data_IF_661024237593
#
_entry.id   IF_661024237593
#
_cell.length_a   1.000
_cell.length_b   1.000
_cell.length_c   1.000
_cell.angle_alpha   90.00
_cell.angle_beta   90.00
_cell.angle_gamma   90.00
#
_symmetry.space_group_name_H-M   'P 1'
#
loop_
_entity.id
_entity.type
_entity.pdbx_description
1 polymer ?
#
# COMPACT_ATOMS: atom_id res chain seq x y z
N UNK A 1 -2.76 13.32 -29.78
CA UNK A 1 -2.49 13.22 -28.55
C UNK A 1 -2.76 11.85 -27.73
N UNK A 2 -2.04 10.73 -27.25
CA UNK A 2 -2.45 9.93 -26.75
C UNK A 2 -3.53 9.86 -26.38
N UNK A 3 -4.80 9.39 -26.03
CA UNK A 3 -6.08 9.20 -25.55
C UNK A 3 -5.24 8.29 -24.49
N UNK A 4 -5.09 8.25 -23.39
CA UNK A 4 -4.98 6.91 -22.26
C UNK A 4 -6.55 6.30 -21.72
N UNK A 5 -6.75 6.06 -22.42
CA UNK A 5 -8.15 5.72 -22.22
C UNK A 5 -8.64 4.40 -21.37
N UNK A 6 -9.75 4.30 -20.88
CA UNK A 6 -9.78 2.76 -20.50
C UNK A 6 -9.60 1.67 -21.61
N UNK A 7 -10.42 1.68 -22.87
CA UNK A 7 -10.02 1.04 -24.02
C UNK A 7 -8.29 0.56 -24.45
N UNK A 8 -7.67 1.64 -24.38
CA UNK A 8 -6.03 1.71 -24.46
C UNK A 8 -5.33 0.62 -23.14
N UNK A 9 -5.62 1.18 -22.24
CA UNK A 9 -5.07 0.14 -20.82
C UNK A 9 -4.81 -1.31 -21.00
N UNK A 10 -6.50 -1.57 -21.76
CA UNK A 10 -7.07 -2.80 -21.03
C UNK A 10 -6.40 -3.71 -22.58
N UNK A 11 -5.98 -2.80 -23.87
CA UNK A 11 -5.64 -3.50 -25.05
C UNK A 11 -4.08 -4.13 -24.07
N UNK A 12 -3.34 -3.08 -23.92
CA UNK A 12 -1.91 -3.40 -23.20
C UNK A 12 -1.93 -3.97 -21.93
N UNK A 13 -2.95 -4.31 -21.35
CA UNK A 13 -3.23 -5.47 -20.22
C UNK A 13 -3.49 -6.63 -20.75
N UNK A 14 -3.87 -6.77 -22.06
CA UNK A 14 -4.56 -8.20 -22.39
C UNK A 14 -2.64 -8.76 -22.98
N UNK A 15 -1.82 -7.87 -23.50
CA UNK A 15 -0.52 -7.94 -24.43
C UNK A 15 0.07 -8.18 -23.27
N UNK A 16 -0.01 -7.99 -22.07
CA UNK A 16 1.40 -7.65 -20.79
C UNK A 16 0.21 -9.38 -20.32
N UNK A 17 -1.08 -9.45 -20.34
CA UNK A 17 -1.06 -10.95 -19.66
C UNK A 17 -0.98 -12.05 -20.92
N UNK A 18 -1.04 -11.88 -21.87
CA UNK A 18 -0.22 -12.93 -22.84
C UNK A 18 1.43 -13.46 -22.59
N UNK A 19 2.04 -12.07 -22.33
CA UNK A 19 3.32 -12.63 -21.93
C UNK A 19 3.96 -12.80 -20.52
N UNK A 20 2.88 -12.21 -19.39
CA UNK A 20 3.25 -12.97 -17.92
C UNK A 20 2.42 -13.96 -17.58
N UNK A 21 1.23 -14.24 -18.27
CA UNK A 21 0.29 -15.20 -18.14
C UNK A 21 -0.78 -14.48 -17.13
N UNK A 22 -2.34 -14.51 -16.82
CA UNK A 22 -3.04 -14.01 -16.26
C UNK A 22 -2.87 -14.94 -14.79
N UNK A 23 -2.47 -16.23 -14.12
CA UNK A 23 -1.83 -16.17 -13.24
C UNK A 23 -1.26 -15.70 -12.52
N UNK A 24 0.01 -14.77 -13.35
CA UNK A 24 0.85 -13.97 -12.05
C UNK A 24 0.03 -12.82 -11.74
N UNK A 25 -0.61 -12.33 -12.54
CA UNK A 25 -1.01 -10.93 -12.29
C UNK A 25 -1.63 -10.73 -10.09
N UNK A 26 -2.39 -12.10 -10.22
CA UNK A 26 -2.89 -12.29 -8.71
C UNK A 26 -1.67 -12.39 -7.95
N UNK A 27 -0.35 -13.43 -7.93
CA UNK A 27 0.38 -13.72 -7.22
C UNK A 27 1.19 -12.07 -6.66
N UNK A 28 1.97 -11.51 -8.28
CA UNK A 28 2.28 -10.09 -7.66
C UNK A 28 1.14 -9.45 -6.74
N UNK A 29 0.16 -8.93 -7.05
CA UNK A 29 -1.01 -8.41 -6.41
C UNK A 29 -0.97 -8.80 -4.97
N UNK A 30 -0.90 -9.90 -4.85
CA UNK A 30 -0.97 -10.20 -3.27
C UNK A 30 0.97 -9.83 -2.60
N UNK A 31 1.44 -9.95 -3.32
CA UNK A 31 2.90 -9.54 -2.65
C UNK A 31 2.77 -8.11 -2.85
N UNK A 32 2.26 -7.70 -3.95
CA UNK A 32 2.68 -5.93 -3.48
C UNK A 32 1.41 -5.40 -2.34
N UNK A 33 0.48 -6.17 -1.95
CA UNK A 33 -0.75 -6.11 -0.84
C UNK A 33 0.10 -6.02 -0.03
N UNK A 34 0.32 -7.19 0.56
CA UNK A 34 1.28 -7.63 1.91
C UNK A 34 2.58 -6.73 2.21
N UNK A 35 3.22 -6.08 1.38
CA UNK A 35 3.87 -5.08 1.57
C UNK A 35 3.35 -4.07 1.70
N UNK A 36 2.30 -3.27 1.04
CA UNK A 36 1.61 -2.39 1.21
C UNK A 36 0.77 -1.85 2.73
N UNK A 37 0.50 -3.03 2.77
CA UNK A 37 -0.01 -3.71 4.07
C UNK A 37 0.78 -3.29 5.14
N UNK A 38 1.65 -3.50 5.21
CA UNK A 38 2.79 -3.71 6.58
C UNK A 38 3.71 -2.64 6.21
N UNK A 39 3.89 -2.14 5.15
CA UNK A 39 4.62 -0.58 5.43
C UNK A 39 3.24 0.36 5.87
N UNK A 40 2.16 0.34 5.80
CA UNK A 40 1.01 1.30 6.12
C UNK A 40 1.07 1.30 7.81
N UNK A 41 0.98 0.02 8.03
CA UNK A 41 1.21 -0.85 9.86
C UNK A 41 2.53 -0.14 10.09
N UNK A 42 3.21 0.11 9.59
CA UNK A 42 4.70 0.48 10.38
C UNK A 42 4.77 1.55 10.71
N UNK A 43 4.56 2.72 9.67
CA UNK A 43 4.15 3.73 9.20
C UNK A 43 3.03 4.45 10.19
N UNK A 44 1.65 3.73 10.40
CA UNK A 44 0.96 4.26 11.69
C UNK A 44 1.10 4.22 12.88
N UNK A 45 1.94 2.79 13.57
CA UNK A 45 2.75 2.46 14.66
C UNK A 45 3.37 3.02 14.45
N UNK A 46 4.54 3.63 14.05
CA UNK A 46 5.00 5.10 14.20
C UNK A 46 4.49 6.29 14.74
N UNK A 47 3.28 7.01 13.85
CA UNK A 47 2.67 7.82 14.43
C UNK A 47 2.15 7.74 15.78
N UNK A 48 1.62 6.53 15.89
CA UNK A 48 0.66 6.07 17.24
C UNK A 48 1.90 6.35 18.55
N UNK A 49 3.02 5.98 18.48
CA UNK A 49 4.36 5.47 19.08
C UNK A 49 4.62 6.92 19.79
N UNK A 50 4.16 8.29 18.60
CA UNK A 50 4.71 9.62 18.99
C UNK A 50 3.69 10.16 19.74
N UNK A 51 2.53 9.71 19.99
CA UNK A 51 1.15 10.46 20.56
C UNK A 51 0.85 9.74 21.73
N UNK A 52 1.33 8.31 22.09
CA UNK A 52 1.16 7.95 23.19
C UNK A 52 2.61 8.25 24.00
N UNK A 53 3.71 8.70 23.74
CA UNK A 53 4.85 9.05 24.36
C UNK A 53 4.41 10.68 24.98
N UNK A 54 3.41 11.42 24.14
CA UNK A 54 3.07 13.15 24.39
C UNK A 54 2.00 12.59 25.57
N UNK A 55 1.14 11.78 25.84
CA UNK A 55 0.42 11.85 26.80
C UNK A 55 0.69 10.82 28.15
N UNK A 56 1.49 10.42 27.91
CA UNK A 56 2.02 10.04 29.54
C UNK A 56 3.10 10.71 30.22
N UNK A 57 3.34 12.08 29.57
CA UNK A 57 4.04 13.22 30.32
C UNK A 57 3.77 14.15 31.54
N UNK A 58 2.38 14.20 31.08
CA UNK A 58 1.10 14.95 31.39
C UNK A 58 0.99 14.65 32.78
N UNK A 59 0.63 12.48 33.00
CA UNK A 59 0.12 12.45 34.38
C UNK A 59 1.40 12.56 35.85
N UNK A 60 2.41 13.12 35.20
CA UNK A 60 3.63 12.44 35.99
C UNK A 60 3.64 13.65 37.16
N UNK A 61 3.25 14.89 36.65
CA UNK A 61 3.75 16.34 37.39
C UNK A 61 2.60 16.80 38.23
N UNK A 62 1.36 16.30 38.61
CA UNK A 62 0.67 16.37 39.53
C UNK A 62 -0.06 15.63 40.42
N UNK A 63 1.23 14.51 40.94
CA UNK A 63 0.47 13.81 42.15
C UNK A 63 1.80 14.49 42.97
#
# INVERSE_FOLDING_TARGET
>A
MFHLGVPELLVILVIALVLFGPGKLPDVGKALGKSIREFKAASSEEEKKTIDVAEKSDKTEKK
#
